data_IF_471533212941
#
_entry.id   IF_471533212941
#
_cell.length_a   1.000
_cell.length_b   1.000
_cell.length_c   1.000
_cell.angle_alpha   90.00
_cell.angle_beta   90.00
_cell.angle_gamma   90.00
#
_symmetry.space_group_name_H-M   'P 1'
#
loop_
_entity.id
_entity.type
_entity.pdbx_description
1 polymer ?
#
# COMPACT_ATOMS: atom_id res chain seq x y z
N UNK A 1 21.56 10.72 -3.83
CA UNK A 1 21.40 11.98 -3.54
C UNK A 1 22.45 12.81 -3.52
N UNK A 2 23.17 12.63 -2.86
CA UNK A 2 24.64 13.89 -2.52
C UNK A 2 24.98 13.73 -4.37
N UNK A 3 25.21 12.58 -4.97
CA UNK A 3 25.89 12.29 -6.30
C UNK A 3 24.86 13.29 -7.10
N UNK A 4 23.22 13.38 -7.07
CA UNK A 4 22.49 13.66 -7.88
C UNK A 4 22.28 15.32 -7.73
N UNK A 5 22.48 15.72 -6.63
CA UNK A 5 22.91 16.85 -5.94
C UNK A 5 24.61 17.63 -6.72
N UNK A 6 25.23 16.88 -6.78
CA UNK A 6 26.64 17.36 -7.24
C UNK A 6 26.56 17.62 -8.78
N UNK A 7 25.58 17.27 -9.52
CA UNK A 7 25.03 16.93 -10.85
C UNK A 7 23.74 18.40 -11.11
N UNK A 8 23.88 19.09 -10.17
CA UNK A 8 22.75 20.20 -9.90
C UNK A 8 21.35 19.70 -10.17
N UNK A 9 21.08 18.46 -9.82
CA UNK A 9 19.85 18.15 -9.64
C UNK A 9 18.90 18.58 -8.31
N UNK A 10 18.01 19.40 -8.66
CA UNK A 10 17.70 19.69 -6.81
C UNK A 10 16.61 18.44 -6.60
N UNK A 11 16.39 18.75 -5.00
CA UNK A 11 15.03 17.73 -4.16
C UNK A 11 14.04 16.96 -4.54
N UNK A 12 13.81 18.24 -5.11
CA UNK A 12 12.32 18.21 -5.66
C UNK A 12 12.03 17.63 -7.13
N UNK A 13 13.06 17.54 -7.53
CA UNK A 13 12.89 16.75 -8.86
C UNK A 13 13.40 15.37 -8.52
N UNK A 14 13.41 15.04 -7.53
CA UNK A 14 14.24 13.07 -7.04
C UNK A 14 12.67 12.81 -6.68
N UNK A 15 12.73 11.36 -7.60
CA UNK A 15 11.54 10.59 -6.86
C UNK A 15 12.47 9.28 -5.70
N UNK A 16 12.18 8.88 -4.97
CA UNK A 16 13.05 7.86 -4.07
C UNK A 16 11.60 6.67 -4.27
N UNK A 17 12.07 5.47 -4.83
CA UNK A 17 11.53 4.14 -4.85
C UNK A 17 12.32 2.90 -4.38
N UNK A 18 11.67 2.90 -2.72
CA UNK A 18 12.60 1.76 -2.31
C UNK A 18 12.68 0.17 -2.40
N UNK A 19 11.98 0.42 -3.55
CA UNK A 19 11.41 -1.32 -4.55
C UNK A 19 10.68 -1.75 -3.62
N UNK A 20 9.11 -1.77 -4.10
CA UNK A 20 8.65 -2.64 -3.16
C UNK A 20 8.31 -4.49 -3.90
N UNK A 21 8.62 -5.52 -2.80
CA UNK A 21 8.76 -6.35 -3.28
C UNK A 21 7.39 -7.16 -2.88
N UNK A 22 7.05 -8.52 -3.53
CA UNK A 22 5.90 -9.00 -3.60
C UNK A 22 5.90 -10.31 -2.01
N UNK A 23 4.65 -9.28 -1.59
CA UNK A 23 4.00 -10.29 -0.39
C UNK A 23 3.92 -11.55 -0.07
N UNK A 24 3.84 -12.82 -0.73
CA UNK A 24 4.25 -13.86 -1.16
C UNK A 24 5.50 -14.05 -0.86
N UNK A 25 6.65 -12.97 -0.92
CA UNK A 25 8.39 -13.72 -0.71
C UNK A 25 8.36 -13.01 0.39
N UNK A 26 8.22 -12.05 0.72
CA UNK A 26 8.65 -11.63 2.05
C UNK A 26 7.90 -10.68 2.46
N UNK A 27 6.38 -11.24 3.67
CA UNK A 27 5.72 -9.85 3.86
C UNK A 27 6.42 -8.92 4.66
N UNK A 28 7.26 -9.13 5.72
CA UNK A 28 8.10 -8.82 6.32
C UNK A 28 8.74 -7.41 5.37
N UNK A 29 9.27 -7.61 4.64
CA UNK A 29 9.76 -6.14 3.77
C UNK A 29 8.43 -5.37 3.33
N UNK A 30 6.89 -5.94 3.26
CA UNK A 30 6.04 -4.86 3.06
C UNK A 30 5.90 -3.93 4.15
N UNK A 31 6.02 -4.34 5.46
CA UNK A 31 6.58 -3.28 6.31
C UNK A 31 7.86 -2.65 6.50
N UNK A 32 8.73 -3.00 6.58
CA UNK A 32 10.04 -2.67 6.21
C UNK A 32 9.70 -1.50 5.35
N UNK A 33 9.15 -1.61 4.25
CA UNK A 33 8.85 -0.83 3.10
C UNK A 33 7.87 0.85 3.49
N UNK A 34 6.96 0.27 4.46
CA UNK A 34 6.26 1.19 5.11
C UNK A 34 6.64 2.57 5.52
N UNK A 35 7.81 1.50 6.77
CA UNK A 35 8.47 2.44 7.72
C UNK A 35 9.64 3.56 6.96
N UNK A 36 10.06 2.80 5.78
CA UNK A 36 10.79 3.51 5.36
C UNK A 36 10.11 4.50 4.20
N UNK A 37 9.28 4.32 3.54
CA UNK A 37 8.62 5.82 3.47
C UNK A 37 8.54 7.32 4.17
N UNK A 38 7.93 6.56 5.52
CA UNK A 38 7.92 7.80 6.65
C UNK A 38 9.39 8.06 7.31
N UNK A 39 10.70 7.66 6.66
CA UNK A 39 11.90 8.10 6.92
C UNK A 39 12.44 8.81 5.71
N UNK A 40 11.63 9.40 4.46
CA UNK A 40 11.85 9.94 3.39
C UNK A 40 11.92 11.44 4.08
N UNK A 41 10.71 12.13 4.63
CA UNK A 41 11.54 13.13 4.16
C UNK A 41 12.56 13.74 5.49
N UNK A 42 12.62 12.86 6.52
CA UNK A 42 13.97 13.64 7.03
C UNK A 42 15.68 13.12 6.06
N UNK A 43 15.26 11.79 5.50
CA UNK A 43 16.70 11.49 4.85
C UNK A 43 17.12 12.34 3.66
N UNK A 44 16.14 13.01 3.09
CA UNK A 44 15.93 13.61 1.34
C UNK A 44 15.00 14.71 1.62
N UNK A 45 15.08 15.35 2.29
CA UNK A 45 14.07 16.65 2.65
C UNK A 45 13.77 17.35 1.14
N UNK A 46 12.54 17.68 0.53
CA UNK A 46 12.02 17.97 -0.88
C UNK A 46 11.69 16.84 -2.10
N UNK A 47 12.51 15.64 -1.82
CA UNK A 47 11.88 14.46 -2.68
C UNK A 47 10.81 14.26 -2.62
N UNK A 48 10.13 13.04 -3.35
CA UNK A 48 9.42 12.76 -3.24
C UNK A 48 9.51 10.83 -3.57
N UNK A 49 8.56 10.27 -2.92
CA UNK A 49 8.18 8.69 -3.20
C UNK A 49 7.95 8.65 -3.92
N UNK A 50 8.32 7.39 -5.24
CA UNK A 50 7.39 6.52 -5.80
C UNK A 50 7.04 5.37 -5.69
N UNK A 51 6.88 4.18 -6.50
CA UNK A 51 6.52 3.12 -6.00
C UNK A 51 5.98 2.32 -7.31
N UNK A 52 6.22 1.21 -8.15
CA UNK A 52 5.43 0.26 -8.52
C UNK A 52 4.48 -0.73 -8.03
N UNK A 53 3.35 0.02 -7.67
CA UNK A 53 2.09 -1.09 -6.82
C UNK A 53 2.00 -2.63 -7.02
N UNK A 54 1.67 -2.95 -8.36
CA UNK A 54 1.68 -4.26 -9.06
C UNK A 54 2.83 -5.28 -8.61
N UNK A 55 4.02 -4.46 -8.29
CA UNK A 55 5.39 -5.51 -7.48
C UNK A 55 4.80 -6.38 -6.16
N UNK A 56 3.79 -5.52 -5.58
CA UNK A 56 3.37 -6.53 -3.94
C UNK A 56 2.79 -7.64 -4.49
N UNK A 57 2.18 -7.87 -5.72
CA UNK A 57 0.89 -8.64 -5.79
C UNK A 57 1.64 -9.56 -7.02
N UNK A 58 2.74 -9.44 -7.24
CA UNK A 58 2.97 -10.24 -8.39
C UNK A 58 3.25 -11.96 -7.98
N UNK A 59 3.14 -12.00 -6.96
CA UNK A 59 3.31 -13.51 -6.37
C UNK A 59 1.87 -14.27 -6.30
N UNK A 60 0.78 -13.72 -6.23
CA UNK A 60 -0.41 -13.67 -5.55
C UNK A 60 -1.67 -13.96 -6.91
N UNK A 61 -2.65 -14.44 -6.94
CA UNK A 61 -3.52 -15.10 -7.88
C UNK A 61 -4.15 -13.80 -8.65
N UNK A 62 -3.90 -13.90 -9.84
CA UNK A 62 -4.46 -12.99 -10.26
C UNK A 62 -5.91 -12.13 -9.97
N UNK A 63 -6.80 -13.18 -9.60
CA UNK A 63 -7.89 -12.43 -9.39
C UNK A 63 -8.05 -11.71 -7.52
N UNK A 64 -6.95 -11.57 -6.65
CA UNK A 64 -7.01 -10.68 -5.82
C UNK A 64 -5.56 -10.35 -5.54
N UNK A 65 -5.04 -9.69 -6.90
CA UNK A 65 -4.07 -8.62 -7.30
C UNK A 65 -4.43 -7.64 -6.91
N UNK A 66 -5.89 -7.22 -7.59
CA UNK A 66 -6.71 -6.07 -7.66
C UNK A 66 -6.93 -5.66 -6.47
N UNK A 67 -7.26 -6.44 -5.04
CA UNK A 67 -7.19 -6.25 -3.93
C UNK A 67 -6.16 -5.80 -3.46
N UNK A 68 -5.51 -6.82 -3.14
CA UNK A 68 -4.12 -6.19 -2.83
C UNK A 68 -3.30 -5.10 -3.08
N UNK A 69 -3.49 -4.55 -3.83
CA UNK A 69 -3.08 -3.39 -4.66
C UNK A 69 -3.67 -2.15 -4.21
N UNK A 70 -5.06 -2.41 -4.39
CA UNK A 70 -6.34 -1.10 -3.77
C UNK A 70 -6.29 -1.04 -2.37
N UNK A 71 -5.95 -1.86 -1.67
CA UNK A 71 -5.90 -1.80 -0.06
C UNK A 71 -4.57 -1.53 -0.13
N UNK A 72 -3.47 -1.82 -0.19
CA UNK A 72 -1.81 -0.95 -0.31
C UNK A 72 -1.98 0.21 -0.44
N UNK A 73 -2.36 0.77 -1.47
CA UNK A 73 -2.30 2.35 -1.96
C UNK A 73 -3.06 2.82 -1.25
N UNK A 74 -4.25 2.77 -0.74
CA UNK A 74 -4.65 3.64 1.11
C UNK A 74 -3.95 3.37 2.19
N UNK A 75 -3.00 2.14 2.05
CA UNK A 75 -2.56 2.49 3.10
C UNK A 75 -1.05 3.14 2.95
N UNK A 76 -0.61 2.94 2.34
CA UNK A 76 0.92 3.63 1.64
C UNK A 76 0.68 5.32 1.59
N UNK A 77 -0.05 5.56 1.29
CA UNK A 77 -0.84 7.10 1.01
C UNK A 77 -1.37 7.75 2.52
N UNK A 78 -1.49 6.52 3.46
CA UNK A 78 -1.64 6.93 5.05
C UNK A 78 -0.15 7.17 5.27
N UNK A 79 0.61 6.52 5.01
CA UNK A 79 2.27 6.85 5.65
C UNK A 79 2.85 7.84 5.28
N UNK A 80 2.50 8.10 3.71
CA UNK A 80 2.83 9.77 3.38
C UNK A 80 3.95 9.33 1.77
N UNK A 81 3.07 8.21 1.08
CA UNK A 81 3.37 8.21 -0.36
C UNK A 81 3.10 9.17 -1.23
N UNK A 82 4.33 9.88 -1.62
CA UNK A 82 3.55 11.07 -2.88
C UNK A 82 2.99 10.02 -4.10
N UNK A 83 2.85 9.09 -4.72
CA UNK A 83 3.06 8.30 -6.08
C UNK A 83 3.18 7.33 -5.85
N UNK A 84 2.43 6.42 -7.27
CA UNK A 84 2.12 4.99 -7.87
C UNK A 84 2.17 4.82 -8.91
N UNK A 85 2.74 4.29 -9.01
CA UNK A 85 2.75 3.49 -10.72
C UNK A 85 1.81 2.74 -10.47
N UNK A 86 0.31 2.84 -11.43
CA UNK A 86 -0.61 1.67 -11.00
C UNK A 86 -1.33 1.09 -12.11
N UNK A 87 -2.21 0.18 -12.37
CA UNK A 87 -2.89 -0.59 -13.16
C UNK A 87 -3.97 0.33 -13.56
N UNK A 88 -4.14 1.72 -14.82
CA UNK A 88 -5.18 2.40 -15.40
C UNK A 88 -6.44 2.07 -15.85
N UNK A 89 -6.35 0.59 -16.03
CA UNK A 89 -8.04 -0.21 -16.15
C UNK A 89 -8.39 -0.85 -14.95
N UNK A 90 -7.81 -0.66 -13.67
CA UNK A 90 -8.45 -0.50 -12.70
C UNK A 90 -9.63 -0.08 -11.64
N UNK A 91 -10.50 0.64 -12.17
CA UNK A 91 -11.82 1.24 -12.06
C UNK A 91 -12.15 1.87 -10.56
N UNK A 92 -11.82 0.66 -9.39
CA UNK A 92 -12.71 0.70 -8.18
C UNK A 92 -10.80 1.59 -7.75
N UNK A 93 -9.50 0.98 -7.96
CA UNK A 93 -7.99 1.40 -8.21
C UNK A 93 -9.11 3.50 -7.89
N UNK A 94 -8.89 3.68 -9.07
CA UNK A 94 -9.06 4.59 -9.33
C UNK A 94 -10.04 6.06 -8.75
N UNK A 95 -11.27 4.84 -8.53
CA UNK A 95 -12.31 5.19 -7.55
C UNK A 95 -11.80 5.86 -6.13
N UNK A 96 -10.94 4.97 -5.22
CA UNK A 96 -10.32 5.23 -4.29
C UNK A 96 -9.40 6.14 -4.08
N UNK A 97 -8.43 6.29 -5.45
CA UNK A 97 -7.55 7.36 -5.63
C UNK A 97 -8.30 8.90 -5.99
N UNK A 98 -9.59 9.11 -6.27
CA UNK A 98 -10.45 9.96 -6.52
C UNK A 98 -11.18 10.37 -5.14
N UNK A 99 -11.09 9.50 -3.79
CA UNK A 99 -11.65 10.21 -2.55
C UNK A 99 -13.14 9.35 -3.11
N UNK A 100 -13.68 8.71 -4.07
CA UNK A 100 -15.17 8.44 -4.18
C UNK A 100 -15.56 7.32 -3.61
N UNK A 101 -14.48 6.76 -2.39
CA UNK A 101 -14.95 5.22 -1.83
C UNK A 101 -14.65 5.63 -0.25
N UNK A 102 -14.91 7.04 0.95
CA UNK A 102 -14.55 7.09 1.66
C UNK A 102 -14.72 5.83 2.57
N UNK A 103 -16.18 5.48 2.73
CA UNK A 103 -16.28 4.31 3.54
C UNK A 103 -15.17 3.35 3.54
N UNK A 104 -15.09 2.54 2.50
CA UNK A 104 -13.60 1.93 2.48
C UNK A 104 -12.29 2.28 2.73
N UNK A 105 -11.74 3.43 2.33
CA UNK A 105 -11.16 4.66 3.33
C UNK A 105 -11.28 4.43 4.71
N UNK A 106 -11.79 4.61 5.25
CA UNK A 106 -12.40 4.64 6.74
C UNK A 106 -11.95 3.18 7.20
N UNK A 107 -12.67 2.24 6.91
CA UNK A 107 -12.84 1.05 7.55
C UNK A 107 -11.11 0.30 6.80
N UNK A 108 -10.64 0.82 5.96
CA UNK A 108 -8.95 0.52 5.80
C UNK A 108 -8.20 0.71 7.14
N UNK A 109 -8.41 2.62 7.24
CA UNK A 109 -8.04 2.72 8.82
C UNK A 109 -8.03 2.01 9.68
N UNK A 110 -9.10 2.25 10.14
CA UNK A 110 -9.80 1.57 11.28
C UNK A 110 -8.91 0.24 11.73
N UNK A 111 -8.93 -0.87 10.55
CA UNK A 111 -8.49 -2.00 10.63
C UNK A 111 -7.09 -1.80 10.82
N UNK A 112 -6.40 -0.89 10.47
CA UNK A 112 -4.85 -0.22 10.70
C UNK A 112 -4.78 0.14 12.15
N UNK A 113 -5.35 0.72 12.68
CA UNK A 113 -5.34 1.21 14.03
C UNK A 113 -5.69 0.06 14.69
N UNK A 114 -6.30 -1.57 14.54
CA UNK A 114 -6.20 -2.54 15.61
C UNK A 114 -7.86 -2.12 16.21
N UNK A 115 -8.76 -1.27 15.81
CA UNK A 115 -9.76 -1.37 15.92
C UNK A 115 -10.65 -2.13 16.33
N UNK A 116 -11.51 -2.80 17.67
CA UNK A 116 -12.52 -3.71 18.03
C UNK A 116 -13.52 -3.83 16.84
N UNK A 117 -13.74 -4.44 16.17
CA UNK A 117 -14.75 -4.60 14.90
C UNK A 117 -15.31 -5.85 14.56
N UNK A 118 -16.80 -5.74 14.79
CA UNK A 118 -17.52 -7.01 14.29
C UNK A 118 -17.53 -7.44 13.09
N UNK A 119 -16.29 -8.02 12.09
CA UNK A 119 -15.69 -8.15 10.87
C UNK A 119 -17.48 -9.17 9.86
N UNK A 120 -17.87 -9.98 11.13
CA UNK A 120 -18.99 -10.72 10.59
C UNK A 120 -20.27 -10.27 10.42
N UNK A 121 -20.01 -8.85 11.10
CA UNK A 121 -21.59 -7.70 10.38
C UNK A 121 -21.36 -7.15 8.96
N UNK A 122 -20.67 -7.01 8.78
CA UNK A 122 -19.44 -6.26 7.90
C UNK A 122 -19.49 -6.85 6.02
N UNK A 123 -20.01 -6.35 5.29
CA UNK A 123 -20.47 -6.96 3.80
C UNK A 123 -19.40 -7.89 3.23
N UNK A 124 -19.50 -8.42 2.45
CA UNK A 124 -18.52 -9.47 2.06
C UNK A 124 -17.17 -8.51 1.30
N UNK A 125 -17.58 -7.72 0.36
CA UNK A 125 -16.30 -6.71 0.12
C UNK A 125 -15.57 -5.74 1.15
N UNK A 126 -16.62 -5.34 2.27
CA UNK A 126 -16.24 -5.25 3.57
C UNK A 126 -14.64 -5.72 3.87
N UNK A 127 -15.29 -6.76 4.25
CA UNK A 127 -14.49 -7.93 4.83
C UNK A 127 -13.40 -8.31 4.15
N UNK A 128 -13.29 -8.17 2.94
CA UNK A 128 -12.00 -8.63 2.00
C UNK A 128 -11.26 -7.41 2.12
N UNK A 129 -11.80 -5.82 2.41
CA UNK A 129 -10.71 -5.42 2.77
C UNK A 129 -10.16 -5.16 4.24
N UNK A 130 -10.74 -5.60 5.11
CA UNK A 130 -10.51 -5.66 6.57
C UNK A 130 -9.26 -6.82 6.76
N UNK A 131 -9.54 -8.32 5.90
CA UNK A 131 -8.69 -9.03 6.09
C UNK A 131 -7.57 -9.08 5.04
N UNK A 132 -8.17 -8.24 3.94
CA UNK A 132 -6.24 -7.77 3.28
C UNK A 132 -5.57 -6.73 3.92
N UNK A 133 -5.99 -5.93 4.46
CA UNK A 133 -5.39 -5.11 5.46
C UNK A 133 -4.54 -6.00 6.63
N UNK A 134 -5.32 -6.49 7.40
CA UNK A 134 -4.27 -7.43 8.67
C UNK A 134 -3.37 -8.15 7.79
N UNK A 135 -3.47 -8.68 6.49
CA UNK A 135 -2.35 -9.25 5.93
C UNK A 135 -1.19 -8.30 5.24
N UNK A 136 -1.64 -6.98 5.14
CA UNK A 136 -0.40 -6.02 4.59
C UNK A 136 -0.02 -5.24 5.72
N UNK A 137 -0.97 -5.57 7.23
CA UNK A 137 0.08 -5.47 8.23
C UNK A 137 0.26 -6.20 9.34
N UNK A 138 0.55 -7.49 8.81
CA UNK A 138 1.44 -8.58 9.35
C UNK A 138 0.81 -8.78 10.67
N UNK A 139 -0.77 -8.73 10.90
CA UNK A 139 -1.36 -9.44 11.86
C UNK A 139 -1.90 -10.67 11.61
N UNK A 140 -2.04 -11.12 9.63
CA UNK A 140 -2.42 -12.78 9.56
C UNK A 140 -1.06 -13.27 8.40
N UNK A 141 -0.19 -13.82 8.43
CA UNK A 141 0.08 -14.43 7.97
C UNK A 141 -0.44 -14.49 5.96
N UNK A 142 -0.11 -14.28 4.72
CA UNK A 142 -0.16 -14.37 4.16
C UNK A 142 -0.29 -15.62 3.58
N UNK A 143 -1.59 -16.16 2.69
CA UNK A 143 -1.65 -17.10 2.21
C UNK A 143 -3.06 -17.07 0.87
N UNK A 144 -2.46 -17.73 -0.14
CA UNK A 144 -3.40 -17.52 -1.42
C UNK A 144 -4.95 -18.02 -0.62
N UNK A 145 -5.21 -18.08 0.52
CA UNK A 145 -6.82 -18.35 0.42
C UNK A 145 -6.92 -17.42 1.91
N UNK A 146 -6.24 -15.99 1.87
CA UNK A 146 -6.37 -15.36 3.54
C UNK A 146 -8.14 -14.81 3.36
N UNK A 147 -8.81 -14.81 2.47
CA UNK A 147 -10.01 -14.35 2.59
C UNK A 147 -11.00 -15.65 3.34
N UNK A 148 -10.37 -16.82 3.21
CA UNK A 148 -11.21 -17.57 3.70
C UNK A 148 -10.89 -18.32 5.29
N UNK A 149 -10.12 -17.87 5.54
CA UNK A 149 -9.58 -17.68 7.07
C UNK A 149 -10.25 -16.74 7.71
#
# INVERSE_FOLDING_TARGET
>A
LEYANELGIENEDIWIDPVLLPVGVDQRQVLSYMEFIQMIPDLAPGSKSVCGLSNLSYSAPKELRGLLNRTFLVIIARYGQDAAIVSGFDEELIRLNKGEMPEIVDLIYRAMDEEDMDISALSGKEQEYVKTTQVLMGKTLYSNSWLEV
#
